data_IF_056627798511
#
_entry.id   IF_056627798511
#
_cell.length_a   1.000
_cell.length_b   1.000
_cell.length_c   1.000
_cell.angle_alpha   90.00
_cell.angle_beta   90.00
_cell.angle_gamma   90.00
#
_symmetry.space_group_name_H-M   'P 1'
#
loop_
_entity.id
_entity.type
_entity.pdbx_description
1 polymer ?
#
# COMPACT_ATOMS: atom_id res chain seq x y z
N UNK A 1 -21.60 85.41 -18.81
CA UNK A 1 -20.99 84.99 -20.01
C UNK A 1 -22.32 83.63 -20.44
N UNK A 2 -22.45 83.91 -21.84
CA UNK A 2 -23.63 83.31 -22.55
C UNK A 2 -22.74 82.34 -23.68
N UNK A 3 -23.08 81.32 -23.65
CA UNK A 3 -23.51 80.55 -25.12
C UNK A 3 -23.17 81.26 -26.53
N UNK A 4 -22.70 80.25 -27.18
CA UNK A 4 -22.69 80.49 -28.54
C UNK A 4 -21.96 79.26 -29.38
N UNK A 5 -22.25 78.04 -30.12
CA UNK A 5 -22.10 77.32 -31.11
C UNK A 5 -20.91 77.65 -31.52
N UNK A 6 -20.28 76.19 -32.56
CA UNK A 6 -20.49 76.01 -34.06
C UNK A 6 -21.01 74.50 -34.39
N UNK A 7 -21.83 74.66 -35.43
CA UNK A 7 -23.01 73.60 -35.77
C UNK A 7 -21.72 72.58 -36.67
N UNK A 8 -22.39 71.38 -37.04
CA UNK A 8 -22.23 70.40 -38.00
C UNK A 8 -21.86 70.89 -39.16
N UNK A 9 -21.34 70.27 -39.94
CA UNK A 9 -21.53 69.49 -41.27
C UNK A 9 -20.87 68.29 -41.56
N UNK A 10 -21.81 67.27 -42.23
CA UNK A 10 -21.78 65.47 -42.54
C UNK A 10 -20.37 65.12 -43.27
N UNK A 11 -19.67 64.18 -42.56
CA UNK A 11 -19.47 63.04 -43.29
C UNK A 11 -20.11 61.93 -43.57
N UNK A 12 -20.97 61.42 -44.29
CA UNK A 12 -21.75 60.41 -44.71
C UNK A 12 -20.57 58.73 -44.39
N UNK A 13 -20.73 58.65 -43.49
CA UNK A 13 -19.90 57.15 -43.05
C UNK A 13 -20.84 55.73 -44.01
N UNK A 14 -19.99 55.20 -44.69
CA UNK A 14 -20.98 53.84 -45.31
C UNK A 14 -21.04 52.99 -44.19
N UNK A 15 -22.84 52.41 -43.14
CA UNK A 15 -22.92 51.64 -42.84
C UNK A 15 -22.24 50.19 -43.67
N UNK A 16 -21.03 49.41 -43.61
CA UNK A 16 -20.66 48.74 -43.88
C UNK A 16 -21.29 47.57 -42.77
N UNK A 17 -22.21 47.06 -42.58
CA UNK A 17 -22.66 45.83 -41.83
C UNK A 17 -21.84 44.58 -42.01
N UNK A 18 -20.49 45.05 -40.86
CA UNK A 18 -19.81 43.63 -40.68
C UNK A 18 -20.73 42.71 -39.50
N UNK A 19 -21.34 41.82 -40.04
CA UNK A 19 -21.84 40.88 -39.12
C UNK A 19 -20.70 40.32 -38.66
N UNK A 20 -19.64 40.75 -37.85
CA UNK A 20 -18.76 39.92 -37.09
C UNK A 20 -20.07 38.90 -36.23
N UNK A 21 -20.21 37.80 -36.75
CA UNK A 21 -20.75 36.60 -36.13
C UNK A 21 -19.81 36.19 -34.31
N UNK A 22 -21.10 36.25 -33.73
CA UNK A 22 -20.85 36.25 -32.26
C UNK A 22 -20.67 34.67 -32.35
N UNK A 23 -19.49 34.19 -32.68
CA UNK A 23 -19.62 32.62 -32.50
C UNK A 23 -18.88 32.32 -31.22
N UNK A 24 -19.68 32.00 -30.37
CA UNK A 24 -19.84 31.53 -28.93
C UNK A 24 -18.20 30.72 -28.88
N UNK A 25 -17.19 31.46 -28.61
CA UNK A 25 -16.15 30.48 -28.06
C UNK A 25 -16.21 29.23 -27.33
N UNK A 26 -16.23 28.23 -27.96
CA UNK A 26 -16.65 27.27 -26.83
C UNK A 26 -14.64 27.08 -26.24
N UNK A 27 -14.53 26.96 -25.19
CA UNK A 27 -13.04 26.88 -24.41
C UNK A 27 -13.32 25.59 -24.78
N UNK A 28 -12.82 24.65 -25.36
CA UNK A 28 -12.49 23.44 -25.35
C UNK A 28 -11.31 22.85 -24.76
N UNK A 29 -12.16 23.37 -22.99
CA UNK A 29 -10.73 22.43 -22.10
C UNK A 29 -9.97 21.28 -22.56
N UNK A 30 -8.88 21.14 -22.58
CA UNK A 30 -8.37 20.49 -23.49
C UNK A 30 -8.61 19.05 -22.37
N UNK A 31 -8.55 17.72 -22.45
CA UNK A 31 -8.89 16.99 -22.03
C UNK A 31 -7.66 16.35 -20.71
N UNK A 32 -7.94 16.13 -19.44
CA UNK A 32 -6.95 15.60 -18.76
C UNK A 32 -6.51 14.24 -19.15
N UNK A 33 -5.35 13.98 -18.56
CA UNK A 33 -3.87 12.92 -18.90
C UNK A 33 -4.68 11.87 -18.38
N UNK A 34 -5.62 11.81 -17.15
CA UNK A 34 -6.21 10.62 -16.65
C UNK A 34 -7.92 10.12 -17.43
N UNK A 35 -8.11 11.36 -18.16
CA UNK A 35 -9.04 10.95 -19.32
C UNK A 35 -8.47 10.31 -20.01
N UNK A 36 -7.48 10.78 -21.12
CA UNK A 36 -6.64 9.88 -22.03
C UNK A 36 -6.17 8.83 -21.94
N UNK A 37 -5.83 8.47 -20.38
CA UNK A 37 -5.59 6.97 -20.68
C UNK A 37 -6.87 6.31 -19.22
N UNK A 38 -7.90 6.94 -19.37
CA UNK A 38 -8.97 5.73 -19.03
C UNK A 38 -9.28 4.56 -19.07
N UNK A 39 -9.11 3.67 -18.47
CA UNK A 39 -9.08 1.98 -18.66
C UNK A 39 -7.76 1.63 -18.82
N UNK A 40 -6.78 2.18 -19.00
CA UNK A 40 -5.53 1.86 -19.52
C UNK A 40 -4.60 0.85 -18.31
N UNK A 41 -3.97 -0.03 -18.61
CA UNK A 41 -3.02 -0.51 -18.10
C UNK A 41 -1.56 0.20 -18.10
N UNK A 42 -0.82 0.80 -17.19
CA UNK A 42 0.42 1.77 -17.54
C UNK A 42 1.48 0.82 -16.80
N UNK A 43 2.86 1.15 -17.53
CA UNK A 43 4.13 0.77 -17.18
C UNK A 43 5.00 1.33 -16.76
N UNK A 44 5.54 2.27 -16.08
CA UNK A 44 6.37 3.11 -15.60
C UNK A 44 7.65 2.78 -16.17
N UNK A 45 7.95 3.29 -17.16
CA UNK A 45 9.10 3.10 -17.94
C UNK A 45 10.68 3.59 -17.67
N UNK A 46 10.84 4.85 -16.66
CA UNK A 46 11.35 5.19 -16.59
C UNK A 46 11.97 4.92 -14.95
N UNK A 47 11.01 4.30 -13.89
CA UNK A 47 11.58 4.11 -13.13
C UNK A 47 11.61 1.91 -13.11
N UNK A 48 10.77 1.19 -12.23
CA UNK A 48 11.16 -0.31 -12.16
C UNK A 48 10.58 -0.74 -12.68
N UNK A 49 9.63 -0.32 -13.70
CA UNK A 49 8.40 -1.10 -14.58
C UNK A 49 6.73 -1.38 -14.14
N UNK A 50 6.82 -0.76 -13.22
CA UNK A 50 5.73 -0.57 -12.41
C UNK A 50 4.33 -0.47 -12.85
N UNK A 51 3.79 -1.40 -12.74
CA UNK A 51 2.31 -1.64 -13.07
C UNK A 51 1.24 -0.60 -12.74
N UNK A 52 0.49 0.05 -13.61
CA UNK A 52 -0.76 0.77 -12.84
C UNK A 52 -1.76 0.67 -13.70
N UNK A 53 -3.24 0.75 -13.00
CA UNK A 53 -4.42 0.59 -13.66
C UNK A 53 -5.10 1.96 -13.50
N UNK A 54 -5.75 2.72 -14.64
CA UNK A 54 -6.45 3.92 -14.62
C UNK A 54 -7.45 4.04 -14.03
N UNK A 55 -8.74 3.86 -13.60
CA UNK A 55 -10.04 3.36 -13.24
C UNK A 55 -10.96 4.20 -13.92
N UNK A 56 -11.82 3.64 -14.92
CA UNK A 56 -12.23 4.32 -15.84
C UNK A 56 -14.17 5.15 -15.17
N UNK A 57 -14.24 4.41 -14.01
CA UNK A 57 -14.99 5.07 -13.14
C UNK A 57 -14.91 6.30 -12.52
N UNK A 58 -13.44 6.44 -12.11
CA UNK A 58 -12.99 7.22 -10.49
C UNK A 58 -12.07 8.55 -11.16
N UNK A 59 -10.89 8.01 -12.82
CA UNK A 59 -10.49 8.38 -13.33
C UNK A 59 -8.71 8.46 -12.20
N UNK A 60 -8.78 7.61 -11.30
CA UNK A 60 -7.45 7.45 -10.25
C UNK A 60 -6.94 5.86 -10.94
N UNK A 61 -5.59 6.32 -10.61
CA UNK A 61 -4.61 5.38 -10.66
C UNK A 61 -4.46 4.27 -9.34
N UNK A 62 -4.43 2.95 -9.94
CA UNK A 62 -4.10 2.11 -8.71
C UNK A 62 -3.03 1.35 -8.74
N UNK A 63 -2.05 1.10 -8.36
CA UNK A 63 -0.45 0.38 -8.19
C UNK A 63 -1.55 -1.10 -8.23
N UNK A 64 -0.77 -1.90 -9.19
CA UNK A 64 -0.96 -3.08 -9.27
C UNK A 64 -0.14 -4.45 -8.73
N UNK A 65 1.17 -3.81 -8.50
CA UNK A 65 2.12 -4.41 -7.77
C UNK A 65 2.58 -5.51 -8.18
N UNK A 66 2.09 -6.89 -7.90
CA UNK A 66 2.43 -8.12 -8.11
C UNK A 66 1.31 -8.54 -9.02
N UNK A 67 1.46 -9.69 -9.30
CA UNK A 67 0.09 -10.45 -10.22
C UNK A 67 -0.91 -11.07 -9.14
N UNK A 68 -1.01 -10.96 -7.95
CA UNK A 68 -1.85 -11.35 -6.89
C UNK A 68 -2.44 -10.37 -6.45
N UNK A 69 -1.75 -9.16 -6.48
CA UNK A 69 -2.32 -7.82 -5.57
C UNK A 69 -3.25 -7.11 -6.92
N UNK A 70 -2.48 -7.41 -8.08
CA UNK A 70 -3.12 -6.76 -9.48
C UNK A 70 -4.72 -7.50 -10.12
N UNK A 71 -4.96 -9.19 -9.23
CA UNK A 71 -5.78 -9.92 -9.47
C UNK A 71 -6.98 -9.29 -8.24
N UNK A 72 -6.35 -8.98 -7.31
CA UNK A 72 -7.28 -8.56 -6.24
C UNK A 72 -7.90 -7.10 -6.14
N UNK A 73 -7.16 -6.57 -6.37
CA UNK A 73 -7.58 -4.85 -6.76
C UNK A 73 -8.78 -5.33 -8.00
N UNK A 74 -8.47 -5.64 -9.50
CA UNK A 74 -9.28 -6.00 -10.67
C UNK A 74 -9.88 -6.41 -10.22
N UNK A 75 -9.99 -7.76 -9.23
CA UNK A 75 -11.54 -8.38 -8.68
C UNK A 75 -12.54 -7.22 -8.05
N UNK A 76 -11.63 -7.12 -7.09
CA UNK A 76 -12.56 -5.88 -5.90
C UNK A 76 -13.29 -4.42 -7.04
N UNK A 77 -12.85 -3.99 -8.14
CA UNK A 77 -12.85 -3.28 -8.84
C UNK A 77 -14.13 -3.54 -10.14
N UNK A 78 -14.02 -5.05 -10.26
CA UNK A 78 -14.77 -5.38 -11.24
C UNK A 78 -16.23 -5.18 -11.34
N UNK A 79 -16.96 -5.10 -12.52
CA UNK A 79 -17.97 -4.80 -12.55
C UNK A 79 -18.98 -5.96 -12.88
N UNK A 80 -20.00 -6.91 -11.94
CA UNK A 80 -20.56 -8.01 -11.96
C UNK A 80 -21.40 -8.41 -13.75
N UNK A 81 -21.61 -8.84 -13.96
CA UNK A 81 -22.01 -9.16 -15.66
C UNK A 81 -23.02 -10.52 -15.66
N UNK A 82 -24.04 -11.37 -16.02
CA UNK A 82 -24.44 -12.21 -16.35
C UNK A 82 -24.15 -13.04 -17.18
N UNK A 83 -24.26 -14.08 -17.35
CA UNK A 83 -23.76 -14.97 -18.84
C UNK A 83 -24.67 -14.63 -20.16
N UNK A 84 -25.88 -14.46 -19.38
CA UNK A 84 -26.35 -14.04 -21.16
C UNK A 84 -25.83 -12.74 -21.31
N UNK A 85 -25.59 -11.98 -20.72
CA UNK A 85 -25.31 -10.67 -21.51
C UNK A 85 -24.06 -10.33 -21.96
N UNK A 86 -22.79 -11.00 -20.83
CA UNK A 86 -21.26 -11.55 -21.74
C UNK A 86 -21.22 -12.18 -22.92
N UNK A 87 -22.16 -13.42 -22.92
CA UNK A 87 -22.53 -14.16 -23.90
C UNK A 87 -22.76 -13.40 -25.43
N UNK A 88 -23.82 -12.78 -24.81
CA UNK A 88 -24.78 -11.19 -26.17
C UNK A 88 -23.65 -10.58 -27.16
N UNK A 89 -22.26 -10.79 -26.38
CA UNK A 89 -21.28 -9.44 -26.56
C UNK A 89 -20.17 -10.19 -27.60
N UNK A 90 -20.34 -11.26 -27.86
CA UNK A 90 -19.45 -12.51 -28.85
C UNK A 90 -17.99 -11.95 -28.90
N UNK A 91 -17.46 -12.08 -27.90
CA UNK A 91 -16.40 -11.32 -27.56
C UNK A 91 -15.55 -9.83 -27.66
N UNK A 92 -16.38 -9.29 -28.00
CA UNK A 92 -16.12 -7.43 -28.01
C UNK A 92 -17.38 -7.13 -27.01
N UNK A 93 -16.60 -6.27 -26.13
CA UNK A 93 -17.88 -5.66 -25.34
C UNK A 93 -18.35 -4.08 -25.75
N UNK A 94 -19.56 -3.69 -25.42
CA UNK A 94 -19.93 -2.29 -25.91
C UNK A 94 -18.91 -1.30 -25.52
N UNK A 95 -18.66 -0.28 -25.76
CA UNK A 95 -18.04 0.96 -25.54
C UNK A 95 -18.11 1.64 -24.13
N UNK A 96 -19.07 1.44 -23.68
CA UNK A 96 -19.78 1.97 -22.42
C UNK A 96 -18.98 1.25 -21.20
N UNK A 97 -18.09 0.02 -21.66
CA UNK A 97 -17.77 -1.05 -20.69
C UNK A 97 -16.44 -1.14 -21.06
N UNK A 98 -15.64 -0.28 -21.94
CA UNK A 98 -14.08 0.14 -22.17
C UNK A 98 -13.24 0.24 -21.15
N UNK A 99 -12.21 -0.32 -20.91
CA UNK A 99 -11.35 -0.25 -19.82
C UNK A 99 -11.80 -0.71 -18.53
N UNK A 100 -13.41 -1.19 -18.58
CA UNK A 100 -13.62 -1.80 -16.85
C UNK A 100 -13.22 -3.36 -17.36
N UNK A 101 -13.63 -4.08 -15.78
CA UNK A 101 -12.83 -5.20 -15.70
C UNK A 101 -14.65 -5.89 -15.33
N UNK A 102 -15.07 -6.82 -16.14
CA UNK A 102 -15.69 -7.34 -15.76
C UNK A 102 -15.96 -9.16 -14.79
N UNK A 103 -16.67 -9.17 -14.12
CA UNK A 103 -16.75 -10.42 -12.96
C UNK A 103 -18.07 -11.09 -13.28
N UNK A 104 -17.81 -12.38 -13.97
CA UNK A 104 -18.94 -13.68 -14.03
C UNK A 104 -19.17 -14.16 -13.29
N UNK A 105 -20.40 -13.44 -11.45
CA UNK A 105 -20.43 -14.52 -10.76
C UNK A 105 -21.05 -15.83 -11.00
N UNK A 106 -21.80 -15.65 -11.99
CA UNK A 106 -22.40 -17.05 -12.34
C UNK A 106 -21.17 -18.42 -12.94
N UNK A 107 -19.98 -17.75 -13.56
CA UNK A 107 -19.00 -18.51 -13.53
C UNK A 107 -17.76 -18.65 -13.12
N UNK A 108 -18.30 -18.98 -11.41
CA UNK A 108 -17.11 -18.98 -10.65
C UNK A 108 -16.56 -18.04 -10.48
N UNK A 109 -16.72 -16.55 -10.36
CA UNK A 109 -16.33 -15.59 -10.36
C UNK A 109 -15.35 -14.72 -11.01
N UNK A 110 -15.27 -15.76 -12.73
CA UNK A 110 -13.68 -15.46 -13.62
C UNK A 110 -13.85 -13.65 -14.16
N UNK A 111 -13.01 -13.26 -13.98
CA UNK A 111 -12.57 -11.76 -13.89
C UNK A 111 -11.96 -11.43 -15.65
N UNK A 112 -12.64 -10.54 -16.75
CA UNK A 112 -11.99 -9.84 -17.62
C UNK A 112 -11.68 -8.73 -18.04
N UNK A 113 -11.09 -8.21 -18.54
CA UNK A 113 -10.67 -7.30 -18.93
C UNK A 113 -10.82 -6.64 -20.30
N UNK A 114 -11.68 -5.75 -20.14
CA UNK A 114 -12.11 -5.15 -21.84
C UNK A 114 -11.06 -4.02 -22.18
N UNK A 115 -10.61 -4.25 -23.36
CA UNK A 115 -9.36 -3.40 -23.46
C UNK A 115 -9.81 -2.66 -24.26
N UNK A 116 -9.48 -1.23 -23.93
CA UNK A 116 -10.16 0.67 -24.11
C UNK A 116 -9.79 0.23 -25.80
N UNK A 117 -8.96 -0.36 -26.31
CA UNK A 117 -8.39 -0.15 -28.00
C UNK A 117 -9.27 -0.71 -28.94
N UNK A 118 -9.20 -1.67 -28.41
CA UNK A 118 -10.24 -2.99 -29.66
C UNK A 118 -11.49 -3.50 -28.85
N UNK A 119 -11.84 -2.82 -27.72
CA UNK A 119 -13.16 -3.26 -26.58
C UNK A 119 -13.05 -5.07 -26.60
N UNK A 120 -11.77 -5.97 -27.08
CA UNK A 120 -11.60 -7.07 -26.86
C UNK A 120 -11.73 -7.14 -25.05
N UNK A 121 -12.00 -8.61 -24.93
CA UNK A 121 -12.59 -9.43 -23.69
C UNK A 121 -11.48 -10.46 -23.13
N UNK A 122 -10.04 -9.55 -22.43
CA UNK A 122 -9.54 -10.79 -22.27
C UNK A 122 -9.74 -11.28 -21.13
N UNK A 123 -9.54 -12.98 -20.92
CA UNK A 123 -9.71 -13.31 -19.68
C UNK A 123 -8.63 -12.86 -18.85
N UNK A 124 -8.66 -12.62 -17.40
CA UNK A 124 -7.92 -12.40 -16.67
C UNK A 124 -6.97 -13.49 -15.83
N UNK A 125 -7.42 -14.62 -15.98
CA UNK A 125 -7.21 -16.41 -15.86
C UNK A 125 -6.64 -16.35 -14.36
N UNK A 126 -5.60 -16.76 -13.78
CA UNK A 126 -4.84 -16.65 -11.99
C UNK A 126 -3.82 -15.65 -12.61
N UNK A 127 -3.48 -15.17 -11.47
CA UNK A 127 -2.78 -14.13 -10.88
C UNK A 127 -1.76 -13.88 -12.29
N UNK A 128 -0.85 -14.89 -12.57
CA UNK A 128 0.11 -14.80 -13.65
C UNK A 128 -0.46 -14.71 -14.88
N UNK A 129 -1.55 -15.04 -15.76
CA UNK A 129 -2.23 -15.20 -16.56
C UNK A 129 -2.68 -13.25 -17.01
N UNK A 130 -3.08 -12.95 -15.59
CA UNK A 130 -3.67 -11.17 -15.40
C UNK A 130 -2.24 -10.90 -15.78
N UNK A 131 -1.21 -10.90 -14.82
CA UNK A 131 -0.20 -10.09 -15.08
C UNK A 131 0.96 -10.41 -16.52
N UNK A 132 0.56 -11.56 -17.37
CA UNK A 132 1.31 -11.48 -18.32
C UNK A 132 0.54 -10.63 -19.62
N UNK A 133 -1.14 -10.63 -19.16
CA UNK A 133 -1.98 -9.64 -19.90
C UNK A 133 -1.41 -8.41 -19.56
N UNK A 134 -1.22 -7.61 -18.50
CA UNK A 134 -0.82 -6.89 -18.13
C UNK A 134 0.32 -5.65 -18.73
N UNK A 135 1.61 -6.53 -18.69
CA UNK A 135 2.86 -6.27 -19.29
C UNK A 135 2.00 -6.21 -20.74
N UNK A 136 1.37 -6.65 -21.25
CA UNK A 136 1.40 -7.03 -22.80
C UNK A 136 0.27 -5.90 -23.42
N UNK A 137 -0.44 -5.40 -22.74
CA UNK A 137 -1.10 -4.46 -23.25
C UNK A 137 -1.09 -3.17 -22.42
N UNK A 138 -0.27 -3.08 -21.73
CA UNK A 138 0.67 -2.06 -20.27
C UNK A 138 1.36 -0.50 -21.32
N UNK A 139 0.92 0.26 -21.28
CA UNK A 139 1.37 1.70 -22.23
C UNK A 139 2.39 1.84 -21.13
N UNK A 140 3.70 2.15 -22.21
CA UNK A 140 4.78 2.53 -21.16
C UNK A 140 4.59 4.56 -20.66
N UNK A 141 4.47 4.68 -19.70
CA UNK A 141 4.65 6.23 -19.51
C UNK A 141 5.46 6.81 -18.93
N UNK A 142 5.93 7.91 -18.30
CA UNK A 142 6.93 8.70 -17.57
C UNK A 142 6.76 8.78 -16.17
N UNK A 143 7.81 8.62 -15.60
CA UNK A 143 7.85 9.06 -14.04
C UNK A 143 6.78 10.23 -13.75
N UNK A 144 7.26 11.21 -14.51
CA UNK A 144 6.66 12.95 -14.51
C UNK A 144 5.20 12.38 -15.33
N UNK A 145 4.63 11.99 -16.40
CA UNK A 145 3.32 12.07 -16.63
C UNK A 145 2.22 11.15 -15.68
N UNK A 146 3.10 10.03 -15.07
CA UNK A 146 2.96 8.97 -14.36
C UNK A 146 1.90 10.21 -12.74
N UNK A 147 2.73 10.80 -12.23
CA UNK A 147 2.43 11.52 -11.74
C UNK A 147 1.49 12.57 -11.42
N UNK A 148 1.47 12.59 -12.62
CA UNK A 148 -0.19 14.05 -12.73
C UNK A 148 -1.25 13.41 -13.25
N UNK A 149 -1.47 11.62 -12.76
CA UNK A 149 -2.73 11.06 -12.39
C UNK A 149 -2.60 10.62 -10.96
N UNK A 150 -4.10 11.12 -10.57
CA UNK A 150 -5.03 11.13 -8.97
C UNK A 150 -4.71 9.62 -8.90
N UNK A 151 -3.73 9.23 -7.65
CA UNK A 151 -3.66 8.05 -7.17
C UNK A 151 -4.67 7.72 -6.30
N UNK A 152 -5.49 6.05 -6.62
CA UNK A 152 -6.34 6.10 -5.32
C UNK A 152 -6.07 5.98 -3.73
N UNK A 153 -6.34 6.49 -3.09
CA UNK A 153 -5.72 6.12 -1.58
C UNK A 153 -5.25 8.15 -1.47
N UNK A 154 -4.84 8.84 -1.78
CA UNK A 154 -4.60 9.84 -1.66
C UNK A 154 -2.99 9.70 -1.46
N UNK A 155 -2.21 10.65 -1.90
CA UNK A 155 -1.02 11.00 -1.97
C UNK A 155 0.16 10.11 -0.38
N UNK A 156 -0.57 9.64 0.25
CA UNK A 156 0.14 8.88 1.19
C UNK A 156 0.39 7.62 1.16
N UNK A 157 -0.18 7.06 -0.04
CA UNK A 157 0.53 5.61 -1.25
C UNK A 157 1.65 5.66 -1.52
N UNK A 158 2.00 7.45 -1.80
CA UNK A 158 3.16 7.49 -2.84
C UNK A 158 4.69 7.94 -1.63
N UNK A 159 3.68 8.65 -0.63
CA UNK A 159 4.87 9.35 0.36
C UNK A 159 5.02 7.95 1.29
N UNK A 160 3.98 7.03 1.24
CA UNK A 160 4.59 5.25 2.18
C UNK A 160 5.74 4.72 1.38
N UNK A 161 5.56 4.98 0.12
CA UNK A 161 6.89 3.99 -0.99
C UNK A 161 7.97 4.63 -0.96
N UNK A 162 7.91 6.17 -0.83
CA UNK A 162 8.97 6.89 -0.59
C UNK A 162 9.78 6.80 0.71
N UNK A 163 8.86 6.83 2.31
CA UNK A 163 9.56 6.44 3.34
C UNK A 163 9.85 4.86 3.61
N UNK A 164 9.26 4.04 3.12
CA UNK A 164 9.70 2.74 3.13
C UNK A 164 11.08 2.97 2.41
N UNK A 165 11.08 3.22 1.34
CA UNK A 165 12.69 3.27 0.66
C UNK A 165 13.81 4.17 1.79
N UNK A 166 13.45 5.32 2.22
CA UNK A 166 14.25 6.19 3.41
C UNK A 166 14.62 5.29 4.36
N UNK A 167 13.58 4.66 5.22
CA UNK A 167 14.02 4.06 6.05
C UNK A 167 14.97 2.75 5.73
N UNK A 168 14.87 2.06 4.32
CA UNK A 168 16.09 1.10 4.06
C UNK A 168 17.38 1.73 3.81
N UNK A 169 17.22 2.79 3.57
CA UNK A 169 18.67 3.23 2.78
C UNK A 169 19.19 4.09 4.44
N UNK A 170 18.58 4.51 5.45
CA UNK A 170 18.97 4.53 6.57
C UNK A 170 19.52 3.45 7.62
N UNK A 171 18.75 2.13 7.29
CA UNK A 171 19.67 0.73 7.85
C UNK A 171 20.50 0.31 7.15
N UNK A 172 20.40 0.70 5.70
CA UNK A 172 21.94 0.16 5.00
C UNK A 172 22.76 1.05 5.35
N UNK A 173 23.24 2.73 6.06
CA UNK A 173 23.97 3.53 6.42
C UNK A 173 24.46 2.81 7.65
N UNK A 174 23.28 2.71 8.89
CA UNK A 174 23.86 1.31 9.73
C UNK A 174 24.75 0.36 9.59
N UNK A 175 23.90 -0.44 8.77
CA UNK A 175 25.08 -1.55 8.16
C UNK A 175 26.17 -1.55 7.74
N UNK A 176 26.32 -0.32 6.41
CA UNK A 176 27.70 -0.05 6.28
C UNK A 176 28.38 0.06 7.13
N UNK A 177 28.15 1.55 8.06
CA UNK A 177 28.92 1.48 8.66
C UNK A 177 29.71 1.18 9.73
N UNK A 178 29.00 -0.44 10.09
CA UNK A 178 29.64 -1.50 10.79
C UNK A 178 30.18 -2.38 10.04
N UNK A 179 30.31 -2.44 8.60
CA UNK A 179 31.26 -2.96 8.17
C UNK A 179 30.76 -4.35 7.53
N UNK A 180 29.03 -4.35 7.52
CA UNK A 180 28.27 -5.28 6.56
C UNK A 180 27.87 -4.78 5.61
N UNK A 181 27.05 -5.49 4.38
CA UNK A 181 26.63 -5.47 3.17
C UNK A 181 25.54 -5.01 3.25
N UNK A 182 25.09 -3.94 2.56
CA UNK A 182 23.46 -3.25 2.10
C UNK A 182 22.49 -4.03 1.98
N UNK A 183 21.31 -4.38 2.52
CA UNK A 183 20.67 -5.53 2.36
C UNK A 183 19.84 -4.99 0.54
N UNK A 184 19.23 -5.74 0.16
CA UNK A 184 19.33 -5.16 -1.10
C UNK A 184 17.42 -5.45 -0.78
N UNK A 185 16.83 -4.18 -1.65
CA UNK A 185 15.58 -4.15 -1.57
C UNK A 185 14.80 -5.19 -2.43
N UNK A 186 13.45 -5.82 -1.47
CA UNK A 186 12.74 -7.33 -1.98
C UNK A 186 11.31 -6.61 -2.17
N UNK A 187 10.84 -6.05 -3.07
CA UNK A 187 9.50 -5.72 -3.72
C UNK A 187 8.51 -6.94 -2.60
N UNK A 188 8.47 -7.82 -3.21
CA UNK A 188 7.68 -8.74 -2.71
C UNK A 188 7.51 -9.01 -1.19
N UNK A 189 8.69 -8.77 -0.38
CA UNK A 189 8.76 -8.92 0.97
C UNK A 189 8.10 -7.61 1.33
N UNK A 190 8.33 -6.29 0.82
CA UNK A 190 7.67 -4.95 1.02
C UNK A 190 6.28 -5.28 1.42
N UNK A 191 5.89 -5.77 0.14
CA UNK A 191 4.08 -6.23 0.21
C UNK A 191 3.66 -6.94 1.38
N UNK A 192 4.71 -7.53 1.97
CA UNK A 192 3.88 -8.55 3.22
C UNK A 192 4.32 -7.98 4.55
N UNK A 193 5.19 -7.18 4.27
CA UNK A 193 4.98 -5.94 5.23
C UNK A 193 4.25 -5.12 5.24
N UNK A 194 3.72 -4.28 3.95
CA UNK A 194 2.28 -3.72 4.27
C UNK A 194 1.46 -4.23 4.53
N UNK A 195 1.03 -5.37 4.06
CA UNK A 195 -0.35 -6.01 4.70
C UNK A 195 0.14 -6.07 5.93
N UNK A 196 0.69 -6.20 6.83
CA UNK A 196 1.25 -6.65 8.06
C UNK A 196 0.65 -5.58 9.18
N UNK A 197 1.50 -4.07 8.47
CA UNK A 197 1.56 -2.89 8.98
C UNK A 197 -0.03 -2.28 8.89
N UNK A 198 -0.95 -2.78 7.21
CA UNK A 198 -1.94 -2.31 7.28
C UNK A 198 -3.49 -3.27 7.94
N UNK A 199 -2.76 -4.00 8.59
CA UNK A 199 -3.55 -4.98 9.37
C UNK A 199 -3.56 -4.72 10.67
N UNK A 200 -2.65 -4.34 11.11
CA UNK A 200 -2.58 -3.94 12.90
C UNK A 200 -2.74 -2.61 12.87
N UNK A 201 -2.90 -1.67 11.44
CA UNK A 201 -3.33 -0.21 11.74
C UNK A 201 -5.16 -0.09 11.58
N UNK A 202 -5.68 -1.38 11.08
CA UNK A 202 -6.84 -1.25 11.14
C UNK A 202 -7.82 -1.74 12.12
N UNK A 203 -6.60 -2.82 12.87
CA UNK A 203 -7.03 -3.09 14.33
C UNK A 203 -6.82 -1.38 15.40
N UNK A 204 -5.99 -1.01 14.85
CA UNK A 204 -5.97 0.70 15.77
C UNK A 204 -6.10 1.47 15.73
N UNK A 205 -7.37 0.99 14.76
CA UNK A 205 -8.61 2.56 14.47
C UNK A 205 -8.98 2.53 15.68
N UNK A 206 -9.81 1.60 16.37
CA UNK A 206 -11.17 1.05 17.75
C UNK A 206 -9.75 1.64 18.83
N UNK A 207 -8.81 1.80 18.96
CA UNK A 207 -7.92 2.10 20.08
C UNK A 207 -7.08 3.94 20.10
N UNK A 208 -7.12 4.19 19.26
CA UNK A 208 -6.76 5.71 19.08
C UNK A 208 -8.30 6.69 18.99
N UNK A 209 -8.43 7.57 19.73
CA UNK A 209 -9.18 8.98 19.45
C UNK A 209 -8.59 10.24 20.08
N UNK A 210 -8.66 11.00 18.86
CA UNK A 210 -7.52 12.00 19.15
C UNK A 210 -8.76 12.96 19.97
N UNK A 211 -9.79 12.47 20.67
CA UNK A 211 -10.29 13.43 21.40
C UNK A 211 -10.67 12.84 23.08
N UNK A 212 -9.61 11.86 22.93
CA UNK A 212 -9.73 10.99 24.31
C UNK A 212 -8.39 11.73 24.58
N UNK A 213 -8.24 11.45 25.91
CA UNK A 213 -6.86 12.33 26.88
C UNK A 213 -5.69 11.06 26.96
N UNK A 214 -6.57 10.09 26.48
CA UNK A 214 -5.61 8.69 26.55
C UNK A 214 -5.85 7.96 25.70
N UNK A 215 -4.73 7.49 24.65
CA UNK A 215 -4.99 6.17 23.62
C UNK A 215 -3.97 4.82 23.79
N UNK A 216 -4.63 4.28 23.57
CA UNK A 216 -3.74 3.01 24.45
C UNK A 216 -3.46 2.02 22.91
N UNK A 217 -2.82 2.74 21.60
CA UNK A 217 -2.15 1.59 20.86
C UNK A 217 -0.96 0.75 20.82
N UNK A 218 -1.04 -0.22 20.33
CA UNK A 218 0.18 -1.15 20.18
C UNK A 218 0.02 -2.13 18.68
N UNK A 219 1.23 -2.86 18.87
CA UNK A 219 1.56 -3.20 17.59
C UNK A 219 1.98 -4.96 18.61
N UNK A 220 2.12 -5.90 17.37
CA UNK A 220 2.54 -7.19 18.01
C UNK A 220 2.60 -8.00 16.29
N UNK A 221 3.37 -8.99 16.74
CA UNK A 221 4.20 -9.54 15.42
C UNK A 221 3.57 -10.94 14.83
N UNK A 222 2.00 -11.30 15.36
CA UNK A 222 1.09 -12.21 14.68
C UNK A 222 0.21 -11.64 14.01
N UNK A 223 -0.20 -12.04 12.97
CA UNK A 223 -1.17 -12.14 11.94
C UNK A 223 -2.37 -12.45 12.38
N UNK A 224 -3.67 -11.87 12.65
CA UNK A 224 -4.90 -12.33 12.83
C UNK A 224 -5.22 -13.22 11.76
N UNK A 225 -5.45 -11.91 10.29
CA UNK A 225 -5.76 -12.67 9.03
C UNK A 225 -5.14 -13.24 8.37
N UNK A 226 -3.71 -12.79 7.80
CA UNK A 226 -3.04 -13.14 7.15
C UNK A 226 -1.37 -13.96 7.34
N UNK A 227 -1.63 -14.51 8.27
CA UNK A 227 -0.57 -15.99 8.90
C UNK A 227 -0.04 -15.41 10.41
N UNK A 228 -0.50 -16.45 11.07
CA UNK A 228 0.35 -16.19 12.49
C UNK A 228 1.83 -15.56 12.47
N UNK A 229 2.27 -16.68 11.73
CA UNK A 229 4.04 -16.10 11.76
C UNK A 229 4.30 -15.21 10.78
N UNK A 230 5.26 -14.38 10.66
CA UNK A 230 6.21 -13.87 9.39
C UNK A 230 6.26 -14.53 8.41
N UNK A 231 6.91 -15.89 8.45
CA UNK A 231 6.76 -16.91 7.36
C UNK A 231 5.48 -17.52 6.88
N UNK A 232 4.86 -17.81 7.61
CA UNK A 232 3.29 -17.86 6.83
C UNK A 232 3.12 -16.69 6.06
N UNK A 233 3.13 -15.19 6.36
CA UNK A 233 2.75 -14.04 5.91
C UNK A 233 3.79 -14.28 4.37
N UNK A 234 4.71 -14.37 4.40
CA UNK A 234 5.59 -14.27 3.30
C UNK A 234 4.93 -15.11 2.58
N UNK A 235 5.02 -16.59 2.63
CA UNK A 235 4.22 -17.68 2.09
C UNK A 235 3.11 -17.30 1.62
N UNK A 236 1.97 -17.09 1.78
CA UNK A 236 0.71 -16.70 1.78
C UNK A 236 1.04 -15.35 0.50
N UNK A 237 2.41 -14.98 0.57
CA UNK A 237 2.33 -13.87 -0.92
C UNK A 237 3.45 -14.80 -1.91
N UNK A 238 3.06 -15.75 -1.60
CA UNK A 238 4.55 -16.61 -2.34
C UNK A 238 5.56 -16.49 -2.59
N UNK A 239 6.39 -15.84 -1.08
CA UNK A 239 7.42 -16.15 -1.24
C UNK A 239 7.95 -16.91 -0.32
N UNK A 240 8.58 -17.68 -1.04
CA UNK A 240 9.29 -19.29 -0.56
C UNK A 240 10.44 -19.58 -0.28
N UNK A 241 11.35 -18.37 -0.85
CA UNK A 241 12.89 -18.74 -1.09
C UNK A 241 13.89 -18.14 0.06
N UNK A 242 13.58 -18.12 0.92
CA UNK A 242 14.09 -18.27 2.04
C UNK A 242 14.42 -19.60 2.96
N UNK A 243 15.83 -18.89 3.74
CA UNK A 243 16.16 -19.79 4.82
C UNK A 243 16.11 -19.20 5.95
N UNK A 244 16.07 -18.46 6.27
CA UNK A 244 15.52 -17.51 7.60
C UNK A 244 15.19 -16.16 7.15
N UNK A 245 13.72 -15.71 7.91
CA UNK A 245 13.78 -14.40 8.06
C UNK A 245 13.79 -14.19 9.59
N UNK A 246 13.58 -12.64 9.53
CA UNK A 246 13.38 -11.48 10.88
C UNK A 246 12.18 -10.91 10.66
N UNK A 247 12.09 -10.35 11.47
CA UNK A 247 10.69 -8.95 11.66
C UNK A 247 11.07 -7.64 12.81
N UNK A 248 10.74 -6.53 12.38
CA UNK A 248 11.17 -5.67 13.31
C UNK A 248 9.62 -4.57 13.24
N UNK A 249 9.37 -4.31 13.77
CA UNK A 249 8.09 -3.26 14.37
C UNK A 249 8.23 -1.99 15.11
N UNK A 250 7.14 -1.00 14.36
CA UNK A 250 7.39 0.12 15.29
C UNK A 250 6.22 0.82 15.17
N UNK A 251 5.82 1.74 15.80
CA UNK A 251 4.61 2.53 16.73
C UNK A 251 5.21 3.91 16.29
N UNK A 252 5.15 4.53 15.71
CA UNK A 252 5.77 5.81 15.65
C UNK A 252 4.65 6.97 15.93
N UNK A 253 4.49 7.80 16.68
CA UNK A 253 3.42 8.95 16.62
C UNK A 253 3.87 9.98 15.13
N UNK A 254 3.06 9.87 14.33
CA UNK A 254 3.22 11.22 13.53
C UNK A 254 2.48 12.68 14.12
N UNK A 255 2.47 12.57 15.03
CA UNK A 255 1.93 13.73 16.06
C UNK A 255 3.32 13.83 16.98
N UNK A 256 3.91 15.37 17.28
CA UNK A 256 4.80 15.76 17.83
C UNK A 256 4.50 16.14 19.44
N UNK A 257 3.01 16.67 18.98
CA UNK A 257 2.67 17.22 20.21
C UNK A 257 1.12 17.91 19.83
N UNK A 258 0.09 18.43 20.49
CA UNK A 258 -1.64 18.69 20.31
C UNK A 258 -1.68 20.01 22.01
N UNK A 259 -2.35 20.88 21.64
CA UNK A 259 -2.93 21.97 22.59
C UNK A 259 -4.24 21.41 22.62
N UNK A 260 -4.37 21.30 23.87
CA UNK A 260 -6.02 21.35 24.05
C UNK A 260 -6.87 21.50 25.28
N UNK A 261 -8.10 21.44 25.66
CA UNK A 261 -8.44 22.21 27.00
C UNK A 261 -10.06 20.90 27.50
N UNK A 262 -9.66 20.68 28.42
CA UNK A 262 -10.55 19.91 29.24
C UNK A 262 -9.78 19.43 31.06
N UNK A 263 -10.54 18.88 31.42
CA UNK A 263 -10.00 18.57 32.75
C UNK A 263 -9.45 17.54 32.64
N UNK A 264 -8.07 17.81 33.07
CA UNK A 264 -6.92 16.70 32.83
C UNK A 264 -6.37 15.92 34.20
N UNK A 265 -7.21 16.10 35.44
CA UNK A 265 -6.50 15.83 36.90
C UNK A 265 -6.09 14.50 36.50
N UNK A 266 -5.25 14.24 36.35
CA UNK A 266 -4.92 12.70 37.43
C UNK A 266 -4.25 11.52 36.48
N UNK A 267 -4.68 11.37 35.32
CA UNK A 267 -4.24 10.65 34.55
C UNK A 267 -2.95 9.84 33.81
N UNK A 268 -2.02 9.14 34.26
CA UNK A 268 -0.82 9.37 33.65
C UNK A 268 -1.29 7.81 33.05
N UNK A 269 -1.58 8.41 31.33
CA UNK A 269 -1.69 7.70 30.56
C UNK A 269 -0.51 6.85 29.95
N UNK A 270 0.34 7.36 30.18
CA UNK A 270 1.58 6.63 29.62
C UNK A 270 2.60 5.47 30.39
N UNK A 271 1.96 5.68 31.26
CA UNK A 271 2.83 4.30 32.38
C UNK A 271 1.28 3.37 32.44
N UNK A 272 0.18 3.65 32.07
CA UNK A 272 -0.99 2.40 31.74
C UNK A 272 -0.33 2.06 30.55
N UNK A 273 0.09 2.93 29.89
CA UNK A 273 0.62 2.34 28.26
C UNK A 273 1.35 1.47 28.53
N UNK A 274 2.46 1.98 28.94
CA UNK A 274 3.93 0.75 29.16
C UNK A 274 3.46 -0.61 30.38
N UNK A 275 2.71 -0.25 31.28
CA UNK A 275 2.33 -1.72 31.71
C UNK A 275 1.36 -2.73 30.73
N UNK A 276 0.50 -2.34 30.35
CA UNK A 276 -0.40 -2.78 29.46
C UNK A 276 0.59 -3.79 28.26
N UNK A 277 1.56 -2.95 28.14
CA UNK A 277 2.58 -3.39 26.45
C UNK A 277 3.52 -4.39 26.95
N UNK A 278 3.99 -4.26 28.57
CA UNK A 278 5.09 -5.23 29.33
C UNK A 278 3.83 -6.75 29.45
N UNK A 279 2.71 -6.52 30.19
CA UNK A 279 2.38 -7.42 30.47
C UNK A 279 2.00 -8.50 29.50
N UNK A 280 1.35 -8.01 28.24
CA UNK A 280 1.16 -8.12 26.79
C UNK A 280 2.07 -9.05 26.04
N UNK A 281 3.17 -8.21 26.16
CA UNK A 281 4.10 -8.90 25.35
C UNK A 281 5.12 -10.28 25.84
N UNK A 282 4.76 -10.25 27.39
CA UNK A 282 4.74 -11.72 28.30
C UNK A 282 3.81 -12.79 28.01
N UNK A 283 2.83 -12.25 28.04
CA UNK A 283 1.49 -13.52 28.26
C UNK A 283 1.97 -13.84 26.47
N UNK A 284 1.68 -13.13 25.63
CA UNK A 284 1.65 -13.93 24.02
C UNK A 284 3.40 -14.33 23.95
N UNK A 285 3.92 -14.14 24.22
CA UNK A 285 5.99 -14.63 24.19
C UNK A 285 5.59 -16.26 25.14
N UNK A 286 4.66 -16.42 26.16
CA UNK A 286 5.01 -17.39 26.88
C UNK A 286 3.75 -18.51 26.41
N UNK A 287 3.25 -18.23 25.53
CA UNK A 287 2.39 -19.13 24.61
C UNK A 287 2.43 -20.06 23.36
N UNK A 288 2.45 -21.26 23.48
CA UNK A 288 2.81 -21.70 22.11
C UNK A 288 1.71 -21.88 20.87
N UNK A 289 0.41 -21.82 21.96
CA UNK A 289 -0.68 -22.40 21.06
C UNK A 289 -1.31 -21.25 20.17
N UNK A 290 -1.39 -21.23 18.77
CA UNK A 290 -1.20 -20.31 18.09
C UNK A 290 -2.47 -19.47 17.93
N UNK A 291 -3.96 -20.93 18.26
CA UNK A 291 -5.25 -20.26 18.54
C UNK A 291 -5.33 -19.24 19.40
N UNK A 292 -4.89 -19.50 20.84
CA UNK A 292 -4.83 -19.18 22.35
C UNK A 292 -4.11 -17.55 22.02
N UNK A 293 -3.02 -17.82 20.87
CA UNK A 293 -2.07 -16.64 20.91
C UNK A 293 -3.15 -15.15 20.16
N UNK A 294 -3.73 -15.71 19.30
CA UNK A 294 -4.74 -14.82 17.95
C UNK A 294 -5.65 -14.31 19.28
N UNK A 295 -6.48 -15.36 20.03
CA UNK A 295 -7.61 -14.87 21.25
C UNK A 295 -7.02 -14.43 21.90
N UNK A 296 -5.81 -14.09 22.45
CA UNK A 296 -5.16 -13.14 23.13
C UNK A 296 -4.97 -11.59 22.81
N UNK A 297 -4.68 -11.87 21.71
CA UNK A 297 -4.22 -10.53 20.45
C UNK A 297 -5.97 -9.99 20.72
N UNK A 298 -6.78 -10.54 20.11
CA UNK A 298 -8.09 -10.11 19.75
C UNK A 298 -8.25 -9.80 21.57
N UNK A 299 -8.54 -10.51 22.49
CA UNK A 299 -9.18 -9.50 23.91
C UNK A 299 -8.47 -8.54 24.70
N UNK A 300 -6.91 -8.46 24.26
CA UNK A 300 -5.93 -7.45 24.44
C UNK A 300 -6.46 -5.93 23.80
N UNK A 301 -7.20 -5.96 22.30
CA UNK A 301 -7.79 -5.19 21.73
C UNK A 301 -8.78 -5.00 22.49
N UNK A 302 -9.56 -5.54 22.78
CA UNK A 302 -11.03 -5.41 23.83
C UNK A 302 -10.51 -4.38 24.83
N UNK A 303 -10.10 -5.09 25.19
CA UNK A 303 -9.46 -4.16 26.89
C UNK A 303 -9.29 -2.72 27.01
N UNK A 304 -8.16 -2.87 25.94
CA UNK A 304 -7.50 -1.72 25.39
C UNK A 304 -8.71 -0.24 24.99
N UNK A 305 -9.64 -1.57 24.02
CA UNK A 305 -10.97 0.07 23.30
C UNK A 305 -11.81 0.52 24.51
N UNK A 306 -12.10 -0.46 25.56
CA UNK A 306 -12.56 -0.23 26.94
C UNK A 306 -11.94 0.99 27.64
N UNK A 307 -10.56 0.86 28.08
CA UNK A 307 -9.60 1.95 28.55
C UNK A 307 -10.23 3.30 28.27
N UNK A 308 -10.25 2.87 26.38
CA UNK A 308 -9.87 4.38 25.86
C UNK A 308 -11.31 5.38 26.11
N UNK A 309 -12.29 3.76 25.85
CA UNK A 309 -13.73 4.61 26.05
C UNK A 309 -13.78 5.26 27.30
N UNK A 310 -13.36 4.59 28.53
CA UNK A 310 -13.05 5.34 29.75
C UNK A 310 -13.02 6.74 30.24
N UNK A 311 -11.78 6.87 29.20
CA UNK A 311 -10.73 7.93 29.19
C UNK A 311 -11.35 9.36 29.02
N UNK A 312 -11.36 10.48 29.61
CA UNK A 312 -11.58 11.77 29.65
C UNK A 312 -11.53 12.63 28.01
N UNK A 313 -12.66 13.18 27.75
CA UNK A 313 -12.81 13.48 26.74
C UNK A 313 -12.30 14.81 26.42
N UNK A 314 -11.02 15.35 25.63
CA UNK A 314 -10.46 16.82 25.28
C UNK A 314 -11.12 16.96 24.53
N UNK A 315 -10.74 18.80 24.05
CA UNK A 315 -10.99 19.28 22.91
C UNK A 315 -9.21 20.14 22.29
N UNK A 316 -9.45 19.48 21.15
CA UNK A 316 -8.18 19.54 20.39
C UNK A 316 -8.58 20.91 19.97
N UNK A 317 -7.55 22.23 20.50
CA UNK A 317 -6.96 22.96 19.78
C UNK A 317 -5.62 22.94 18.60
N UNK A 318 -5.27 22.60 18.57
CA UNK A 318 -4.32 22.70 17.74
C UNK A 318 -3.22 21.02 17.63
N UNK A 319 -3.16 20.50 16.50
CA UNK A 319 -2.05 19.55 16.37
C UNK A 319 -0.82 19.74 15.80
N UNK A 320 0.24 19.26 16.09
CA UNK A 320 1.55 19.68 15.74
C UNK A 320 2.24 17.96 15.23
N UNK A 321 2.77 17.87 14.13
CA UNK A 321 2.91 17.14 13.55
C UNK A 321 4.44 16.70 12.69
N UNK A 322 5.40 15.50 13.32
CA UNK A 322 6.11 15.18 12.86
C UNK A 322 6.48 15.29 11.35
N UNK A 323 7.73 15.66 10.59
CA UNK A 323 8.13 15.63 9.32
C UNK A 323 8.08 13.93 9.04
N UNK A 324 8.06 13.64 7.61
CA UNK A 324 8.53 12.25 6.99
C UNK A 324 9.65 12.07 7.41
N UNK A 325 10.95 12.69 7.61
CA UNK A 325 12.52 12.68 8.20
C UNK A 325 12.43 12.24 9.78
N UNK A 326 11.30 12.81 10.36
CA UNK A 326 11.28 12.75 11.99
C UNK A 326 11.29 11.28 12.01
N UNK A 327 9.80 10.88 11.37
CA UNK A 327 9.26 9.49 11.53
C UNK A 327 10.20 8.75 11.19
N UNK A 328 11.05 9.15 10.01
CA UNK A 328 11.94 8.15 9.93
C UNK A 328 13.15 7.57 10.78
N UNK A 329 13.79 8.71 11.15
CA UNK A 329 14.73 8.64 11.69
C UNK A 329 14.43 7.93 13.63
N UNK A 330 13.25 8.31 13.59
CA UNK A 330 12.35 7.93 15.11
C UNK A 330 12.97 6.02 15.19
N UNK A 331 11.99 5.92 13.80
CA UNK A 331 11.96 3.99 13.70
C UNK A 331 13.51 3.60 13.74
N UNK A 332 14.33 3.99 12.83
CA UNK A 332 15.57 3.42 12.96
C UNK A 332 16.59 3.55 14.33
N UNK A 333 16.34 4.87 14.76
CA UNK A 333 16.85 4.92 16.10
C UNK A 333 16.25 4.13 17.25
N UNK A 334 15.01 3.87 17.04
CA UNK A 334 14.16 3.14 18.17
C UNK A 334 14.82 1.39 18.48
N UNK A 335 14.50 1.05 16.38
CA UNK A 335 15.27 -0.17 16.47
C UNK A 335 16.44 -0.42 16.82
N UNK A 336 17.63 0.43 16.46
CA UNK A 336 18.98 0.35 17.00
C UNK A 336 18.94 0.56 18.19
N UNK A 337 18.20 1.13 18.83
CA UNK A 337 18.44 1.12 20.74
C UNK A 337 17.71 -0.08 21.21
N UNK A 338 16.65 -0.96 20.47
CA UNK A 338 16.45 -2.42 20.93
C UNK A 338 17.05 -3.17 20.79
N UNK A 339 17.71 -4.14 21.41
CA UNK A 339 18.69 -5.19 21.36
C UNK A 339 18.23 -6.36 20.40
N UNK A 340 17.09 -6.87 20.47
CA UNK A 340 16.41 -7.70 19.40
C UNK A 340 16.01 -7.18 18.15
N UNK A 341 15.49 -6.03 18.12
CA UNK A 341 15.63 -5.35 17.15
C UNK A 341 16.66 -4.81 15.97
N UNK A 342 17.92 -4.59 16.80
CA UNK A 342 19.52 -4.32 16.60
C UNK A 342 20.20 -5.75 16.36
N UNK A 343 19.50 -6.23 16.04
CA UNK A 343 20.01 -7.85 16.37
C UNK A 343 19.75 -8.38 14.68
N UNK A 344 18.38 -8.01 14.49
CA UNK A 344 18.01 -8.43 13.33
C UNK A 344 18.59 -7.19 12.29
N UNK A 345 18.57 -5.72 12.36
CA UNK A 345 19.52 -5.14 11.49
C UNK A 345 21.04 -5.67 11.59
N UNK A 346 21.57 -5.83 12.32
CA UNK A 346 22.99 -5.88 12.19
C UNK A 346 23.59 -7.38 12.33
N UNK A 347 22.65 -9.09 11.46
CA UNK A 347 22.66 -9.98 11.40
C UNK A 347 23.55 -10.19 9.74
N UNK A 348 24.73 -10.41 10.18
CA UNK A 348 25.38 -10.26 8.17
C UNK A 348 24.97 -11.27 7.44
N UNK A 349 24.16 -12.05 7.81
CA UNK A 349 23.24 -13.44 7.18
C UNK A 349 22.38 -13.11 6.31
N UNK A 350 21.58 -12.24 6.38
CA UNK A 350 20.33 -11.13 5.81
C UNK A 350 20.85 -10.76 4.53
N UNK A 351 19.83 -10.79 3.59
CA UNK A 351 20.97 -10.60 2.24
C UNK A 351 19.32 -9.36 1.50
N UNK A 352 18.65 -9.85 1.77
CA UNK A 352 17.39 -8.67 1.04
C UNK A 352 15.84 -8.33 2.34
N UNK A 353 15.55 -7.22 2.30
CA UNK A 353 14.67 -7.14 2.94
C UNK A 353 14.16 -6.25 2.01
N UNK A 354 12.51 -5.84 2.81
CA UNK A 354 10.93 -5.18 2.52
C UNK A 354 10.93 -4.27 3.79
N UNK A 355 10.53 -3.11 3.37
CA UNK A 355 9.62 -2.24 4.34
C UNK A 355 8.30 -2.32 3.93
N UNK A 356 7.15 -1.72 5.00
CA UNK A 356 5.95 -1.42 4.82
C UNK A 356 4.98 -1.02 5.70
N UNK A 357 4.90 0.39 5.57
CA UNK A 357 4.32 1.31 6.27
C UNK A 357 2.38 1.65 6.25
N UNK A 358 2.21 2.18 7.23
CA UNK A 358 0.64 2.07 7.30
C UNK A 358 0.40 3.14 8.24
N UNK A 359 -0.60 4.35 8.01
CA UNK A 359 -0.82 5.04 9.11
C UNK A 359 -2.09 5.14 9.55
N UNK A 360 -2.39 5.55 10.75
CA UNK A 360 -3.81 5.07 11.54
C UNK A 360 -3.75 6.43 12.49
N UNK A 361 -4.83 7.43 12.22
CA UNK A 361 -4.96 8.76 13.19
C UNK A 361 -3.88 9.02 13.65
N UNK A 362 -2.70 9.63 12.84
CA UNK A 362 -1.82 10.68 13.34
C UNK A 362 -0.55 9.30 13.84
N UNK A 363 -0.60 8.20 13.66
CA UNK A 363 0.27 7.05 14.29
C UNK A 363 0.84 6.56 12.69
N UNK A 364 2.37 5.95 12.87
CA UNK A 364 2.88 4.78 11.75
C UNK A 364 3.30 4.29 12.15
N UNK A 365 2.23 2.72 11.85
CA UNK A 365 3.58 1.28 11.94
C UNK A 365 3.83 0.92 10.65
N UNK A 366 5.00 0.59 11.45
CA UNK A 366 6.20 -0.04 10.48
C UNK A 366 6.62 -1.20 10.42
N UNK A 367 6.68 -1.99 9.42
CA UNK A 367 7.12 -3.56 9.63
C UNK A 367 8.50 -3.57 8.65
N UNK A 368 9.21 -4.31 9.37
CA UNK A 368 10.60 -4.20 8.22
C UNK A 368 10.40 -5.52 8.50
N UNK A 369 10.67 -6.38 7.19
CA UNK A 369 11.32 -8.07 7.31
C UNK A 369 12.31 -8.42 6.24
N UNK A 370 13.34 -9.40 7.17
CA UNK A 370 14.69 -9.52 7.12
C UNK A 370 14.13 -10.95 6.08
N UNK A 371 14.85 -11.08 4.92
CA UNK A 371 15.48 -12.81 4.88
C UNK A 371 16.57 -13.26 4.15
N UNK A 372 16.92 -14.53 4.45
CA UNK A 372 18.46 -14.65 3.84
C UNK A 372 17.80 -15.56 2.64
N UNK A 373 17.92 -15.08 1.70
CA UNK A 373 17.81 -16.19 0.33
C UNK A 373 18.50 -16.92 0.06
N UNK A 374 17.26 -18.23 0.30
CA UNK A 374 17.73 -19.69 -0.29
C UNK A 374 18.09 -19.55 -1.55
N UNK A 375 20.06 -20.37 -1.92
CA UNK A 375 20.46 -20.85 -3.13
C UNK A 375 19.10 -22.28 -4.10
N UNK A 376 19.03 -22.95 -3.13
CA UNK A 376 18.16 -24.16 -3.13
C UNK A 376 17.22 -24.55 -2.38
N UNK A 377 16.01 -25.74 -2.45
CA UNK A 377 15.33 -26.12 -1.20
C UNK A 377 14.32 -25.54 -1.48
N UNK A 378 14.06 -24.42 -1.73
CA UNK A 378 12.36 -23.58 -1.54
C UNK A 378 11.67 -24.34 -2.97
N UNK A 379 10.26 -23.95 -2.29
CA UNK A 379 9.47 -24.83 -3.35
C UNK A 379 9.21 -23.88 -4.91
N UNK A 380 9.34 -24.98 -5.59
CA UNK A 380 9.35 -24.31 -7.27
C UNK A 380 10.94 -24.34 -7.49
N UNK A 381 11.87 -24.50 -6.64
CA UNK A 381 13.14 -24.45 -7.15
C UNK A 381 14.29 -25.68 -6.61
N UNK A 382 15.61 -25.63 -7.38
CA UNK A 382 16.25 -27.12 -6.95
C UNK A 382 16.04 -27.31 -6.25
N UNK A 383 16.46 -28.64 -5.86
CA UNK A 383 16.77 -29.60 -4.42
C UNK A 383 18.50 -29.30 -3.79
N UNK A 384 18.32 -28.68 -2.58
CA UNK A 384 19.67 -28.57 -1.85
C UNK A 384 20.34 -30.02 -2.03
N UNK A 385 22.14 -29.50 -2.10
CA UNK A 385 22.59 -30.88 -1.81
C UNK A 385 23.95 -30.83 -1.10
N UNK A 386 24.32 -31.70 0.06
CA UNK A 386 25.10 -31.77 1.22
C UNK A 386 25.96 -32.73 1.13
N UNK A 387 27.34 -32.58 1.11
CA UNK A 387 28.13 -34.25 1.15
C UNK A 387 27.76 -34.64 2.10
N UNK A 388 27.23 -36.36 1.63
CA UNK A 388 26.58 -37.51 2.74
C UNK A 388 25.13 -37.13 3.30
N UNK A 389 24.61 -36.11 2.62
CA UNK A 389 22.82 -36.63 2.35
C UNK A 389 22.45 -36.37 0.94
N UNK A 390 20.85 -37.08 1.00
CA UNK A 390 20.25 -37.00 -0.03
C UNK A 390 19.75 -35.83 -0.32
N UNK A 391 19.29 -35.54 -1.96
CA UNK A 391 19.01 -34.15 -2.30
C UNK A 391 17.75 -33.73 -1.16
N UNK A 392 17.49 -32.62 -0.77
CA UNK A 392 16.24 -32.65 -0.06
C UNK A 392 15.71 -30.97 -0.27
N UNK A 393 15.17 -30.51 0.60
CA UNK A 393 13.85 -29.61 0.09
C UNK A 393 13.53 -29.24 1.99
N UNK A 394 13.40 -27.92 2.28
CA UNK A 394 12.76 -26.80 3.37
C UNK A 394 11.63 -27.85 4.03
N UNK A 395 11.39 -28.10 4.69
CA UNK A 395 9.81 -29.13 5.13
C UNK A 395 8.69 -28.14 4.86
N UNK A 396 7.36 -28.12 4.55
CA UNK A 396 7.14 -29.40 3.99
C UNK A 396 7.33 -30.16 2.76
N UNK A 397 8.11 -29.65 1.80
CA UNK A 397 8.57 -29.76 0.66
C UNK A 397 9.67 -30.94 0.14
N UNK A 398 9.19 -31.65 -0.67
CA UNK A 398 10.25 -33.19 -1.06
C UNK A 398 10.76 -32.91 -2.28
N UNK A 399 11.67 -33.58 -2.34
CA UNK A 399 12.68 -33.51 -3.88
C UNK A 399 12.34 -34.26 -4.56
N UNK A 400 11.47 -33.66 -5.54
CA UNK A 400 10.94 -34.73 -6.97
C UNK A 400 11.71 -34.33 -8.51
N UNK A 401 12.64 -35.43 -8.42
CA UNK A 401 13.00 -34.87 -9.91
C UNK A 401 14.18 -33.73 -9.90
N UNK A 402 14.84 -33.67 -8.70
CA UNK A 402 15.87 -32.24 -8.69
C UNK A 402 15.10 -30.85 -8.74
N UNK A 403 14.03 -30.83 -8.24
CA UNK A 403 12.53 -29.83 -8.07
C UNK A 403 11.76 -29.95 -6.91
N UNK A 404 12.27 -28.73 -5.37
CA UNK A 404 11.59 -29.03 -4.41
C UNK A 404 9.93 -28.93 -4.90
N UNK A 405 8.74 -29.70 -4.35
CA UNK A 405 7.63 -29.46 -4.65
C UNK A 405 6.37 -29.82 -3.25
#
# INVERSE_FOLDING_TARGET
MKIVKMKNKSLILFFILSLTSLWPQTLLMAESLASKLRGRILIDVESHGEAWYVNPSNLQRYYLGRPSDAFSIMHQLGLGISNKDFDSFAGTAPSRLSGKILLKPEDLGKAYYVNPLDLKMHYLGRPADAFALMRRFGLGITSNNLAQLPIYGGSNQVVSTQMERNIADLINQERTSRGLQPLKWNEEIAVSARQHSIDQARQNSELINQSKLCSYPFIHHEGIDSGIYQSERLNSKGVYYFSASAENIALIPGISGAEYTGNVASMNCQEQLNQLNSSFQTRVKSTTDEQLKIQMVIKEISNRKELLNLSSSINIIKTFYNSSLEVEKQAVSGWMNSPGHRQNILTPDYDEAGIGIAEVKGYYIITQVFIKRAACGYQGGSCCTKPNYLPYCYIPLGCVSNVCK
#
